data_IF_119781191458
#
_entry.id   IF_119781191458
#
_cell.length_a   1.000
_cell.length_b   1.000
_cell.length_c   1.000
_cell.angle_alpha   90.00
_cell.angle_beta   90.00
_cell.angle_gamma   90.00
#
_symmetry.space_group_name_H-M   'P 1'
#
loop_
_entity.id
_entity.type
_entity.pdbx_description
1 polymer ?
#
# COMPACT_ATOMS: atom_id res chain seq x y z
N UNK A 1 36.63 3.06 -16.92
CA UNK A 1 35.72 2.63 -16.57
C UNK A 1 35.13 1.53 -17.24
N UNK A 2 34.29 0.23 -17.01
CA UNK A 2 34.65 -0.29 -18.18
C UNK A 2 32.89 -0.32 -17.99
N UNK A 3 32.37 -0.82 -19.12
CA UNK A 3 30.64 -0.86 -19.29
C UNK A 3 30.04 -1.00 -18.03
N UNK A 4 30.68 -2.45 -17.30
CA UNK A 4 29.71 -3.12 -16.09
C UNK A 4 30.11 -1.99 -15.01
N UNK A 5 31.68 -1.50 -14.81
CA UNK A 5 31.54 -0.63 -13.90
C UNK A 5 30.51 0.87 -13.77
N UNK A 6 30.39 1.20 -15.20
CA UNK A 6 29.06 2.26 -15.21
C UNK A 6 28.00 1.88 -14.82
N UNK A 7 27.58 0.72 -15.00
CA UNK A 7 26.03 -0.38 -14.57
C UNK A 7 26.23 -0.02 -13.36
N UNK A 8 27.04 -0.54 -12.68
CA UNK A 8 26.67 -1.04 -11.52
C UNK A 8 26.80 0.37 -10.70
N UNK A 9 27.87 0.95 -11.07
CA UNK A 9 28.13 2.65 -10.47
C UNK A 9 26.63 3.32 -10.39
N UNK A 10 25.90 3.37 -11.66
CA UNK A 10 24.42 3.98 -11.78
C UNK A 10 23.33 2.90 -11.04
N UNK A 11 23.39 2.10 -11.11
CA UNK A 11 23.03 1.16 -10.61
C UNK A 11 22.69 1.47 -8.60
N UNK A 12 24.03 1.55 -8.13
CA UNK A 12 24.19 2.46 -6.42
C UNK A 12 23.80 3.57 -6.44
N UNK A 13 24.06 4.39 -7.44
CA UNK A 13 23.17 6.02 -7.69
C UNK A 13 21.81 5.95 -7.70
N UNK A 14 21.31 5.06 -8.29
CA UNK A 14 19.56 4.78 -8.64
C UNK A 14 19.25 4.58 -6.93
N UNK A 15 20.19 3.46 -6.64
CA UNK A 15 19.27 2.72 -5.30
C UNK A 15 19.82 3.53 -3.85
N UNK A 16 20.73 4.99 -4.14
CA UNK A 16 20.87 5.68 -3.02
C UNK A 16 20.01 7.17 -3.35
N UNK A 17 19.50 7.34 -4.08
CA UNK A 17 18.29 8.75 -4.59
C UNK A 17 17.03 8.05 -4.07
N UNK A 18 16.67 6.31 -4.62
CA UNK A 18 15.04 5.53 -3.80
C UNK A 18 15.36 5.57 -2.34
N UNK A 19 16.33 5.58 -1.75
CA UNK A 19 16.66 5.57 -0.46
C UNK A 19 16.62 6.89 0.42
N UNK A 20 16.98 7.93 -0.08
CA UNK A 20 16.82 9.49 0.13
C UNK A 20 15.12 9.66 0.11
N UNK A 21 14.89 9.41 -1.26
CA UNK A 21 13.70 10.07 -1.14
C UNK A 21 12.67 9.58 -0.54
N UNK A 22 12.58 8.05 0.06
CA UNK A 22 12.05 7.29 0.97
C UNK A 22 12.26 8.36 2.27
N UNK A 23 13.35 8.46 3.04
CA UNK A 23 13.52 9.34 3.99
C UNK A 23 13.13 10.52 3.92
N UNK A 24 13.14 11.38 2.73
CA UNK A 24 12.81 12.24 2.78
C UNK A 24 10.90 12.48 3.44
N UNK A 25 10.79 11.65 2.88
CA UNK A 25 8.85 11.20 2.75
C UNK A 25 8.72 10.78 4.59
N UNK A 26 9.59 10.20 4.70
CA UNK A 26 9.16 9.96 6.18
C UNK A 26 9.79 10.82 7.19
N UNK A 27 11.06 11.77 6.76
CA UNK A 27 11.26 12.75 7.99
C UNK A 27 9.69 13.72 7.68
N UNK A 28 9.16 13.69 6.89
CA UNK A 28 8.15 15.26 6.41
C UNK A 28 6.99 14.41 7.28
N UNK A 29 6.72 13.04 7.10
CA UNK A 29 5.81 12.46 8.34
C UNK A 29 6.03 13.06 9.66
N UNK A 30 7.07 12.47 10.20
CA UNK A 30 7.78 13.58 11.69
C UNK A 30 7.10 14.78 11.55
N UNK A 31 7.33 15.43 10.89
CA UNK A 31 7.03 16.86 10.63
C UNK A 31 5.64 16.91 10.90
N UNK A 32 5.03 16.44 9.73
CA UNK A 32 3.33 16.66 9.23
C UNK A 32 2.49 16.30 10.79
N UNK A 33 3.10 14.85 11.54
CA UNK A 33 2.11 14.08 12.27
C UNK A 33 2.13 15.23 13.82
N UNK A 34 3.10 16.35 14.13
CA UNK A 34 3.42 17.18 14.94
C UNK A 34 2.01 17.73 15.09
N UNK A 35 1.42 17.97 13.95
CA UNK A 35 0.22 18.71 13.96
C UNK A 35 -1.27 18.13 13.91
N UNK A 36 -0.96 16.79 13.29
CA UNK A 36 -2.18 16.04 12.94
C UNK A 36 -3.16 15.64 14.20
N UNK A 37 -4.21 15.53 14.16
CA UNK A 37 -5.10 14.98 14.75
C UNK A 37 -5.00 13.70 15.04
N UNK A 38 -4.98 13.00 16.38
CA UNK A 38 -5.07 11.52 16.75
C UNK A 38 -6.40 11.13 16.66
N UNK A 39 -6.40 10.15 16.70
CA UNK A 39 -8.18 9.03 16.49
C UNK A 39 -8.34 9.46 15.14
N UNK A 40 -7.56 9.62 13.97
CA UNK A 40 -8.43 9.84 12.62
C UNK A 40 -8.61 8.45 11.99
N UNK A 41 -8.64 8.47 10.50
CA UNK A 41 -8.08 7.30 9.62
C UNK A 41 -6.65 7.62 8.78
N UNK A 42 -5.69 6.77 8.56
CA UNK A 42 -4.94 6.45 8.39
C UNK A 42 -4.66 5.66 7.01
N UNK A 43 -4.15 5.44 5.77
CA UNK A 43 -4.47 4.89 4.88
C UNK A 43 -2.44 5.16 4.54
N UNK A 44 -2.24 3.68 5.10
CA UNK A 44 -0.77 3.46 5.34
C UNK A 44 -0.30 2.16 4.04
N UNK A 45 0.90 2.52 3.45
CA UNK A 45 1.53 1.47 2.23
C UNK A 45 2.61 1.75 1.43
N UNK A 46 2.73 1.51 0.17
CA UNK A 46 3.57 1.80 -0.57
C UNK A 46 2.79 2.70 -1.79
N UNK A 47 3.55 2.70 -2.97
CA UNK A 47 3.15 3.37 -4.06
C UNK A 47 1.78 3.58 -4.08
N UNK A 48 1.22 2.62 -4.09
CA UNK A 48 -0.15 2.51 -4.33
C UNK A 48 -1.25 2.91 -3.43
N UNK A 49 -0.87 2.91 -2.45
CA UNK A 49 -1.35 4.12 -1.34
C UNK A 49 -0.87 5.55 -1.14
N UNK A 50 0.39 5.62 -2.02
CA UNK A 50 1.01 6.90 -1.81
C UNK A 50 0.36 8.00 -2.75
N UNK A 51 -0.14 6.96 -3.96
CA UNK A 51 -0.41 7.94 -5.26
C UNK A 51 -2.08 8.02 -5.28
N UNK A 52 -2.73 7.26 -4.14
CA UNK A 52 -4.37 7.49 -3.98
C UNK A 52 -4.15 9.08 -3.79
N UNK A 53 -5.15 9.68 -4.51
CA UNK A 53 -5.83 11.15 -4.68
C UNK A 53 -6.57 11.29 -3.54
N UNK A 54 -6.83 10.77 -2.35
CA UNK A 54 -7.74 10.76 -1.37
C UNK A 54 -7.88 12.13 -0.84
N UNK A 55 -7.24 12.73 -0.85
CA UNK A 55 -7.68 14.22 -0.17
C UNK A 55 -8.35 15.16 -1.25
N UNK A 56 -8.02 14.78 -2.66
CA UNK A 56 -9.09 15.58 -3.85
C UNK A 56 -10.19 14.80 -4.20
N UNK A 57 -10.19 13.40 -3.44
CA UNK A 57 -11.67 12.85 -3.40
C UNK A 57 -12.29 13.06 -2.53
N UNK A 58 -11.92 13.36 -1.03
CA UNK A 58 -12.83 13.94 -0.08
C UNK A 58 -13.38 15.09 0.03
N UNK A 59 -12.20 16.13 -0.90
CA UNK A 59 -12.74 17.36 -1.28
C UNK A 59 -13.80 17.49 -2.80
N UNK A 60 -13.67 16.99 -3.56
CA UNK A 60 -14.56 16.73 -4.41
C UNK A 60 -16.16 16.62 -4.31
N UNK A 61 -16.31 15.24 -3.40
CA UNK A 61 -17.06 14.28 -3.36
C UNK A 61 -17.55 14.85 -1.87
N UNK A 62 -17.26 16.24 -1.27
CA UNK A 62 -17.86 16.59 0.34
C UNK A 62 -17.54 15.56 1.53
N UNK A 63 -16.94 14.83 1.19
CA UNK A 63 -16.79 13.87 2.26
C UNK A 63 -15.85 13.89 3.30
N UNK A 64 -17.30 13.66 4.39
CA UNK A 64 -16.93 14.42 6.24
C UNK A 64 -15.98 13.48 6.82
N UNK A 65 -14.98 12.87 5.92
CA UNK A 65 -13.81 12.18 6.87
C UNK A 65 -12.34 12.88 6.94
N UNK A 66 -11.95 12.44 7.76
CA UNK A 66 -9.92 12.73 7.64
C UNK A 66 -9.33 11.92 8.07
N UNK A 67 -8.68 11.92 6.64
CA UNK A 67 -7.85 10.58 6.38
C UNK A 67 -6.58 11.50 6.24
N UNK A 68 -5.59 10.35 6.56
CA UNK A 68 -4.23 11.02 6.65
C UNK A 68 -3.37 9.64 5.27
N UNK A 69 -3.00 10.41 4.43
CA UNK A 69 -1.95 9.00 3.32
C UNK A 69 -0.75 9.03 4.03
N UNK A 70 -0.36 8.44 4.36
CA UNK A 70 1.28 7.98 5.06
C UNK A 70 1.83 6.77 4.17
N UNK A 71 1.41 6.64 2.67
CA UNK A 71 1.86 5.82 1.67
C UNK A 71 3.41 6.06 1.19
N UNK A 72 4.36 5.43 1.17
CA UNK A 72 5.49 5.59 0.47
C UNK A 72 6.21 4.29 -0.31
N UNK A 73 6.25 5.29 -1.81
CA UNK A 73 6.21 4.50 -3.13
C UNK A 73 8.02 3.88 -2.63
N UNK A 74 7.78 2.39 -2.98
CA UNK A 74 8.67 1.42 -3.18
C UNK A 74 9.01 1.05 -1.82
N UNK A 75 7.98 1.00 -0.62
CA UNK A 75 8.18 0.73 0.62
C UNK A 75 7.83 -0.94 0.62
N UNK A 76 8.81 -1.69 1.14
CA UNK A 76 8.23 -3.17 1.71
C UNK A 76 8.07 -3.30 2.77
N UNK A 77 7.84 -4.31 3.25
CA UNK A 77 6.54 -4.78 4.87
C UNK A 77 8.42 -4.80 5.89
N UNK A 78 9.37 -4.65 5.05
CA UNK A 78 10.81 -4.42 6.17
C UNK A 78 10.80 -3.32 6.34
N UNK A 79 11.19 -2.11 5.39
CA UNK A 79 10.58 -0.84 5.68
C UNK A 79 9.56 -0.14 6.39
N UNK A 80 8.36 -0.73 5.98
CA UNK A 80 7.17 -0.08 6.85
C UNK A 80 7.57 -0.64 8.19
N UNK A 81 7.79 -1.52 8.28
CA UNK A 81 8.39 -2.14 10.32
C UNK A 81 9.42 -1.06 10.38
N UNK A 82 10.25 -0.80 10.19
CA UNK A 82 11.46 -0.50 10.66
C UNK A 82 10.87 1.69 10.46
N UNK A 83 9.46 1.71 10.06
CA UNK A 83 8.93 3.15 9.99
C UNK A 83 7.69 3.16 10.52
N UNK A 84 7.05 2.29 11.32
CA UNK A 84 5.91 2.10 11.68
C UNK A 84 5.06 3.62 12.69
N UNK A 85 6.66 3.92 13.29
CA UNK A 85 5.97 5.33 14.24
C UNK A 85 5.73 6.19 13.15
N UNK A 86 6.41 6.98 12.18
CA UNK A 86 6.16 8.12 11.59
C UNK A 86 4.82 7.55 10.28
N UNK A 87 5.06 6.50 9.54
CA UNK A 87 3.95 6.16 9.34
C UNK A 87 2.00 5.62 9.58
N UNK A 88 2.39 5.60 11.14
CA UNK A 88 1.52 4.84 11.69
C UNK A 88 1.09 4.78 13.09
N UNK A 89 1.86 5.14 13.87
CA UNK A 89 1.91 4.66 15.25
C UNK A 89 1.73 6.00 15.87
N UNK A 90 2.68 7.31 15.39
CA UNK A 90 2.64 8.84 16.17
C UNK A 90 0.90 9.12 15.68
N UNK A 91 0.14 8.85 15.03
CA UNK A 91 -0.98 9.23 14.63
C UNK A 91 -2.04 8.69 15.52
N UNK A 92 -1.88 7.87 16.06
CA UNK A 92 -2.65 6.78 16.85
C UNK A 92 -3.91 6.76 16.19
N UNK A 93 -4.15 6.25 15.38
CA UNK A 93 -5.61 6.01 14.55
C UNK A 93 -6.09 5.29 15.06
N UNK A 94 -7.55 5.86 15.05
CA UNK A 94 -8.87 4.95 15.19
C UNK A 94 -9.18 4.10 14.02
N UNK A 95 -8.51 4.07 12.82
CA UNK A 95 -8.84 3.01 11.86
C UNK A 95 -7.71 3.02 11.20
N UNK A 96 -7.03 1.87 10.47
CA UNK A 96 -6.15 2.19 9.48
C UNK A 96 -6.25 1.00 8.16
N UNK A 97 -6.34 1.93 7.44
CA UNK A 97 -5.70 0.63 6.06
C UNK A 97 -4.77 0.52 5.24
N UNK A 98 -4.28 -0.80 5.75
CA UNK A 98 -2.99 -1.01 5.07
C UNK A 98 -2.59 -1.76 3.53
N UNK A 99 -2.15 -1.54 2.59
CA UNK A 99 -1.55 -2.08 1.30
C UNK A 99 -0.24 -2.18 1.50
N UNK A 100 0.43 -2.84 2.15
CA UNK A 100 1.61 -3.16 1.64
C UNK A 100 2.34 -4.45 1.42
N UNK A 101 3.23 -4.47 0.63
CA UNK A 101 4.00 -6.13 0.37
C UNK A 101 4.04 -6.67 -1.45
N UNK A 102 3.40 -5.71 -2.15
CA UNK A 102 3.29 -5.88 -3.69
C UNK A 102 4.81 -5.76 -3.69
N UNK A 103 6.02 -4.71 -3.37
CA UNK A 103 7.21 -4.58 -3.48
C UNK A 103 8.18 -5.49 -2.65
N UNK A 104 7.57 -6.63 -1.92
CA UNK A 104 8.24 -7.62 -1.54
C UNK A 104 8.13 -8.87 -2.28
N UNK A 105 7.75 -9.02 -3.50
CA UNK A 105 6.95 -9.46 -4.40
C UNK A 105 7.90 -9.53 -5.79
N UNK A 106 8.89 -8.40 -5.74
CA UNK A 106 9.55 -8.36 -7.27
C UNK A 106 11.01 -8.29 -7.32
N UNK A 107 11.04 -9.33 -5.60
CA UNK A 107 12.25 -10.55 -6.44
C UNK A 107 11.87 -11.59 -6.95
N UNK A 108 13.24 -12.82 -7.29
CA UNK A 108 12.96 -14.31 -6.98
C UNK A 108 13.07 -14.70 -6.41
N UNK A 109 13.48 -14.43 -5.11
CA UNK A 109 13.82 -14.84 -3.67
C UNK A 109 12.81 -14.36 -2.53
N UNK A 110 11.57 -13.95 -3.64
CA UNK A 110 10.37 -13.97 -2.39
C UNK A 110 9.87 -15.21 -1.86
N UNK A 111 9.67 -15.37 -0.65
CA UNK A 111 9.41 -16.37 0.13
C UNK A 111 8.20 -16.45 0.86
N UNK A 112 7.05 -16.71 0.39
CA UNK A 112 5.38 -16.61 1.03
C UNK A 112 5.55 -16.00 2.94
N UNK A 113 6.12 -17.71 3.31
CA UNK A 113 6.13 -17.96 4.80
C UNK A 113 6.69 -16.64 5.33
N UNK A 114 8.23 -16.12 4.76
CA UNK A 114 8.65 -15.11 5.57
C UNK A 114 8.05 -14.20 5.42
N UNK A 115 7.38 -13.68 3.87
CA UNK A 115 6.35 -12.54 4.40
C UNK A 115 5.42 -12.32 4.76
N UNK A 116 4.87 -13.55 5.22
CA UNK A 116 3.49 -13.27 5.67
C UNK A 116 3.80 -13.49 7.68
N UNK A 117 5.51 -13.58 7.98
CA UNK A 117 5.66 -13.54 9.15
C UNK A 117 5.99 -12.26 9.71
N UNK A 118 6.32 -11.46 8.58
CA UNK A 118 7.10 -10.11 8.66
C UNK A 118 5.63 -9.37 8.87
N UNK A 119 4.51 -9.42 7.80
CA UNK A 119 3.54 -8.80 8.21
C UNK A 119 2.75 -9.25 9.02
N UNK A 120 2.70 -10.53 9.83
CA UNK A 120 1.91 -10.88 11.24
C UNK A 120 2.97 -9.95 12.40
N UNK A 121 4.10 -9.58 12.26
CA UNK A 121 5.01 -8.48 13.50
C UNK A 121 4.64 -7.31 12.94
N UNK A 122 4.34 -7.27 11.62
CA UNK A 122 3.79 -5.52 11.86
C UNK A 122 2.31 -5.73 12.83
N UNK A 123 1.29 -6.16 12.27
CA UNK A 123 0.37 -6.17 12.95
C UNK A 123 0.41 -6.75 14.70
N UNK A 124 1.33 -7.21 15.09
CA UNK A 124 1.87 -7.32 16.58
C UNK A 124 2.09 -6.34 16.66
N UNK A 125 3.08 -5.38 16.52
CA UNK A 125 3.24 -3.68 17.36
C UNK A 125 2.44 -3.11 16.86
N UNK A 126 1.57 -2.98 15.76
CA UNK A 126 0.94 -1.96 15.32
C UNK A 126 -0.56 -2.21 16.82
N UNK A 127 -0.82 -3.37 17.03
CA UNK A 127 -2.26 -4.54 18.11
C UNK A 127 -1.18 -3.92 19.75
N UNK A 128 0.21 -3.85 20.27
CA UNK A 128 0.49 -3.16 20.91
C UNK A 128 0.40 -2.35 21.47
N UNK A 129 0.58 -1.03 20.87
CA UNK A 129 0.57 0.17 20.92
C UNK A 129 -1.04 0.73 20.34
N UNK A 130 -1.97 0.12 20.05
CA UNK A 130 -3.02 0.79 19.62
C UNK A 130 -3.98 -0.30 19.64
N UNK A 131 -4.48 -1.45 20.79
CA UNK A 131 -5.22 -2.35 20.80
C UNK A 131 -6.57 -2.26 20.27
N UNK A 132 -7.10 -0.86 20.29
CA UNK A 132 -8.64 -0.73 19.93
C UNK A 132 -8.77 -0.26 18.29
N UNK A 133 -7.57 -0.50 17.72
CA UNK A 133 -7.48 0.33 16.34
C UNK A 133 -8.43 -0.50 15.56
N UNK A 134 -9.09 -0.30 14.52
CA UNK A 134 -9.75 -0.75 13.61
C UNK A 134 -8.99 -1.21 12.62
N UNK A 135 -8.59 -2.39 11.96
CA UNK A 135 -7.88 -2.86 10.98
C UNK A 135 -8.49 -3.00 9.81
N UNK A 136 -8.02 -2.49 8.98
CA UNK A 136 -8.22 -3.31 7.57
C UNK A 136 -7.26 -3.67 6.34
N UNK A 137 -7.40 -4.95 5.81
CA UNK A 137 -5.97 -5.51 5.05
C UNK A 137 -6.70 -5.46 3.56
N UNK A 138 -5.77 -4.48 3.04
CA UNK A 138 -6.86 -4.52 1.31
C UNK A 138 -5.58 -5.54 0.69
N UNK A 139 -6.64 -6.47 -0.02
CA UNK A 139 -5.93 -7.07 -1.08
C UNK A 139 -5.17 -6.38 -1.99
N UNK A 140 -4.04 -7.07 -2.30
CA UNK A 140 -3.44 -6.52 -3.32
C UNK A 140 -4.08 -6.48 -4.69
N UNK A 141 -3.96 -5.15 -5.39
CA UNK A 141 -4.46 -5.28 -6.69
C UNK A 141 -3.70 -6.07 -8.07
N UNK A 142 -4.47 -6.80 -8.94
CA UNK A 142 -3.80 -7.92 -9.82
C UNK A 142 -2.84 -6.47 -10.50
N UNK A 143 -1.63 -7.15 -11.16
CA UNK A 143 -0.56 -6.38 -12.67
C UNK A 143 -1.34 -7.25 -13.61
N UNK A 144 -1.17 -6.38 -14.98
CA UNK A 144 -1.40 -6.46 -16.25
C UNK A 144 0.11 -6.27 -16.78
N UNK A 145 1.35 -6.70 -17.18
CA UNK A 145 2.49 -6.49 -17.56
C UNK A 145 2.60 -6.44 -18.99
N UNK A 146 0.96 -6.59 -19.91
CA UNK A 146 1.37 -6.52 -21.26
C UNK A 146 0.96 -5.00 -21.28
N UNK A 147 0.36 -4.45 -20.12
CA UNK A 147 -0.03 -2.91 -20.42
C UNK A 147 1.17 -2.07 -19.96
N UNK A 148 2.35 -2.71 -20.06
CA UNK A 148 3.51 -2.24 -19.36
C UNK A 148 4.20 -1.19 -20.53
N UNK A 149 4.43 -0.02 -20.47
CA UNK A 149 5.03 1.33 -21.83
C UNK A 149 5.93 0.59 -22.75
N UNK A 150 7.14 0.09 -21.70
CA UNK A 150 8.06 -1.05 -22.05
C UNK A 150 8.75 -1.73 -21.63
N UNK A 151 9.68 -2.95 -22.44
CA UNK A 151 10.29 -3.99 -22.29
C UNK A 151 11.25 -3.66 -20.43
N UNK A 152 11.54 -2.63 -20.30
CA UNK A 152 12.42 -2.05 -18.92
C UNK A 152 11.43 -2.05 -17.93
N UNK A 153 9.94 -1.77 -18.45
CA UNK A 153 8.86 -1.29 -16.91
C UNK A 153 8.53 -2.75 -16.70
N UNK A 154 8.06 -3.38 -18.02
CA UNK A 154 7.87 -5.17 -17.73
C UNK A 154 8.93 -6.23 -16.93
N UNK A 155 10.10 -5.79 -17.28
CA UNK A 155 11.00 -6.45 -16.35
C UNK A 155 10.81 -6.15 -14.86
N UNK A 156 10.91 -4.94 -14.66
CA UNK A 156 11.05 -4.90 -13.19
C UNK A 156 9.93 -5.17 -12.74
N UNK A 157 8.75 -5.52 -12.72
CA UNK A 157 7.63 -6.52 -12.45
C UNK A 157 7.25 -7.51 -12.85
N UNK A 158 8.46 -8.45 -13.46
CA UNK A 158 8.19 -9.20 -13.74
C UNK A 158 8.30 -10.69 -13.10
N UNK A 159 8.48 -10.24 -11.61
CA UNK A 159 8.24 -11.15 -10.97
C UNK A 159 7.23 -11.03 -10.06
N UNK A 160 6.16 -10.17 -10.36
CA UNK A 160 4.81 -9.60 -9.72
C UNK A 160 3.96 -10.15 -10.47
N UNK A 161 4.04 -11.69 -10.32
CA UNK A 161 2.50 -12.52 -11.12
C UNK A 161 1.45 -12.16 -10.69
N UNK A 162 0.74 -12.39 -11.49
CA UNK A 162 -0.93 -12.68 -10.47
C UNK A 162 -1.14 -13.82 -9.89
N UNK A 163 -0.32 -14.82 -9.98
CA UNK A 163 -0.49 -16.13 -9.19
C UNK A 163 0.44 -15.40 -7.74
N UNK A 164 1.38 -15.01 -7.77
CA UNK A 164 2.41 -14.30 -6.33
C UNK A 164 0.69 -13.87 -5.71
N UNK A 165 0.42 -12.65 -6.27
CA UNK A 165 -0.72 -11.77 -6.06
C UNK A 165 -2.09 -12.65 -5.19
N UNK A 166 -2.49 -14.02 -5.77
CA UNK A 166 -3.64 -14.54 -5.17
C UNK A 166 -2.81 -15.28 -4.28
N UNK A 167 -1.58 -15.90 -4.17
CA UNK A 167 -1.04 -16.61 -3.09
C UNK A 167 -0.74 -15.84 -1.59
N UNK A 168 -0.63 -14.40 -2.29
CA UNK A 168 0.05 -13.58 -0.87
C UNK A 168 -1.77 -12.68 -0.36
N UNK A 169 -2.64 -13.23 -0.89
CA UNK A 169 -4.34 -12.36 -0.62
C UNK A 169 -4.80 -13.46 0.23
N UNK A 170 -4.69 -14.51 -0.20
CA UNK A 170 -5.07 -15.85 0.62
C UNK A 170 -4.36 -15.48 1.80
N UNK A 171 -3.39 -15.47 1.70
CA UNK A 171 -2.28 -15.74 3.23
C UNK A 171 -2.94 -14.04 3.85
N UNK A 172 -2.98 -12.87 3.37
CA UNK A 172 -3.56 -12.08 4.01
C UNK A 172 -4.98 -12.05 4.47
N UNK A 173 -5.91 -12.75 3.93
CA UNK A 173 -6.60 -13.24 4.51
C UNK A 173 -6.89 -13.87 5.65
N UNK A 174 -6.20 -14.78 5.89
CA UNK A 174 -5.63 -15.60 6.70
C UNK A 174 -4.90 -14.91 7.85
N UNK A 175 -4.53 -14.11 7.66
CA UNK A 175 -3.67 -13.08 8.61
C UNK A 175 -4.74 -12.47 9.00
N UNK A 176 -5.99 -11.07 8.37
CA UNK A 176 -7.23 -10.96 9.05
C UNK A 176 -7.78 -11.43 9.66
N UNK A 177 -8.27 -12.94 9.37
CA UNK A 177 -9.16 -13.64 10.29
C UNK A 177 -8.06 -13.64 11.56
N UNK A 178 -7.17 -13.92 11.98
CA UNK A 178 -6.29 -14.79 13.00
C UNK A 178 -6.00 -12.82 14.07
N UNK A 179 -5.72 -12.00 12.85
CA UNK A 179 -5.67 -10.59 13.63
C UNK A 179 -6.93 -9.79 13.78
N UNK A 180 -8.22 -10.48 13.69
CA UNK A 180 -9.91 -10.06 13.97
C UNK A 180 -9.65 -8.67 13.04
N UNK A 181 -9.18 -8.48 11.60
CA UNK A 181 -9.30 -7.36 11.00
C UNK A 181 -10.80 -7.41 9.66
N UNK A 182 -10.90 -6.55 9.06
CA UNK A 182 -11.20 -6.34 8.29
C UNK A 182 -10.20 -6.68 6.89
N UNK A 183 -10.37 -8.05 6.21
CA UNK A 183 -10.37 -7.91 4.95
C UNK A 183 -10.57 -7.41 3.64
N UNK A 184 -10.34 -6.68 3.08
CA UNK A 184 -11.19 -5.57 1.83
C UNK A 184 -10.75 -6.25 0.41
N UNK A 185 -11.31 -7.08 -0.36
CA UNK A 185 -11.12 -7.42 -1.80
C UNK A 185 -11.68 -6.44 -2.31
N UNK A 186 -11.43 -5.11 -3.20
CA UNK A 186 -11.63 -3.99 -3.85
C UNK A 186 -10.94 -4.91 -4.94
N UNK A 187 -11.24 -5.99 -6.12
CA UNK A 187 -10.36 -5.77 -7.00
C UNK A 187 -11.66 -6.28 -7.96
N UNK A 188 -12.69 -6.45 -7.66
CA UNK A 188 -13.83 -6.46 -8.67
C UNK A 188 -14.05 -5.80 -9.85
N UNK A 189 -14.03 -4.45 -9.78
CA UNK A 189 -14.29 -3.72 -10.69
C UNK A 189 -12.93 -3.54 -11.31
N UNK A 190 -11.75 -3.57 -10.89
CA UNK A 190 -10.54 -3.30 -11.33
C UNK A 190 -10.28 -4.58 -12.54
N UNK A 191 -10.19 -5.64 -12.08
CA UNK A 191 -9.95 -6.95 -13.00
C UNK A 191 -10.84 -6.70 -14.43
N UNK A 192 -9.87 -7.52 -15.56
CA UNK A 192 -10.35 -7.77 -16.60
C UNK A 192 -11.08 -9.10 -16.57
N UNK A 193 -11.34 -9.81 -17.44
CA UNK A 193 -11.86 -11.03 -17.21
C UNK A 193 -11.19 -12.05 -17.28
N UNK A 194 -10.12 -12.10 -17.54
CA UNK A 194 -8.87 -12.62 -17.14
C UNK A 194 -8.09 -12.86 -16.33
N UNK A 195 -8.66 -11.57 -15.30
CA UNK A 195 -7.99 -11.65 -14.24
C UNK A 195 -6.93 -10.80 -13.67
N UNK A 196 -6.60 -9.78 -15.11
CA UNK A 196 -5.79 -8.64 -14.80
C UNK A 196 -6.00 -7.07 -14.37
N UNK A 197 -5.04 -6.75 -14.25
CA UNK A 197 -5.89 -5.21 -13.89
C UNK A 197 -6.29 -4.33 -15.76
N UNK A 198 -7.18 -4.08 -15.81
CA UNK A 198 -7.67 -3.24 -16.85
C UNK A 198 -6.83 -2.65 -17.36
N UNK A 199 -6.43 -2.76 -18.91
CA UNK A 199 -5.58 -1.62 -19.27
C UNK A 199 -5.88 -0.23 -19.13
N UNK A 200 -7.00 0.19 -19.31
CA UNK A 200 -7.14 1.21 -18.83
C UNK A 200 -7.58 2.09 -17.82
N UNK A 201 -7.36 1.18 -16.82
CA UNK A 201 -6.63 1.47 -15.39
C UNK A 201 -5.31 1.80 -14.79
N UNK A 202 -4.65 1.45 -15.77
CA UNK A 202 -3.18 1.50 -15.45
C UNK A 202 -2.27 2.19 -16.06
N UNK A 203 -1.29 2.83 -15.21
CA UNK A 203 -0.45 3.58 -16.07
C UNK A 203 1.13 2.82 -16.71
N UNK A 204 0.94 1.72 -15.97
CA UNK A 204 2.16 1.02 -15.93
C UNK A 204 2.50 -0.87 -15.91
N UNK A 205 0.85 -1.17 -15.78
CA UNK A 205 0.88 -2.45 -15.75
C UNK A 205 0.48 -2.94 -14.17
N UNK A 206 0.73 -1.76 -13.14
CA UNK A 206 1.00 -2.09 -11.39
C UNK A 206 0.04 -1.00 -11.12
N UNK A 207 1.00 0.32 -11.34
CA UNK A 207 0.27 1.52 -11.04
C UNK A 207 -1.22 2.19 -11.67
N UNK A 208 -2.26 2.64 -10.78
CA UNK A 208 -3.17 2.91 -11.58
C UNK A 208 -3.30 4.29 -11.96
N UNK A 209 -4.20 5.12 -12.80
CA UNK A 209 -4.61 6.02 -13.08
C UNK A 209 -5.72 6.28 -12.44
N UNK A 210 -6.13 7.98 -12.37
CA UNK A 210 -7.15 8.36 -11.35
C UNK A 210 -8.51 7.13 -11.04
N UNK A 211 -8.87 7.01 -12.48
CA UNK A 211 -9.80 6.01 -12.17
C UNK A 211 -10.16 4.68 -12.02
N UNK A 212 -8.97 4.36 -11.62
CA UNK A 212 -9.01 3.30 -10.97
C UNK A 212 -9.21 3.37 -9.23
N UNK A 213 -8.12 4.16 -8.55
CA UNK A 213 -8.58 5.02 -7.10
C UNK A 213 -9.97 5.38 -7.04
N UNK A 214 -10.87 5.66 -8.41
CA UNK A 214 -12.36 6.40 -8.16
C UNK A 214 -13.07 5.08 -7.83
N UNK A 215 -12.61 4.56 -8.75
CA UNK A 215 -13.12 2.68 -8.11
C UNK A 215 -13.11 2.30 -6.67
N UNK A 216 -12.09 2.34 -6.11
CA UNK A 216 -11.65 1.99 -5.49
C UNK A 216 -12.51 2.77 -4.29
N UNK A 217 -12.26 4.32 -4.46
CA UNK A 217 -13.09 4.99 -3.23
C UNK A 217 -14.70 4.78 -3.21
N UNK A 218 -15.06 4.30 -4.82
CA UNK A 218 -16.72 4.10 -4.37
C UNK A 218 -17.10 2.84 -2.99
N UNK A 219 -16.21 1.79 -3.91
CA UNK A 219 -16.13 0.45 -2.53
C UNK A 219 -15.63 0.93 -1.52
N UNK A 220 -15.08 1.78 -1.15
CA UNK A 220 -14.55 1.97 0.44
C UNK A 220 -15.55 2.81 1.23
N UNK A 221 -16.58 3.53 0.34
CA UNK A 221 -17.80 4.50 0.89
C UNK A 221 -18.44 3.66 2.21
N UNK A 222 -18.79 2.75 1.84
CA UNK A 222 -19.65 1.94 2.90
C UNK A 222 -18.93 1.50 4.19
N UNK A 223 -17.61 1.30 4.03
CA UNK A 223 -16.53 0.95 5.30
C UNK A 223 -16.69 2.55 5.49
N UNK A 224 -16.15 3.56 5.06
CA UNK A 224 -16.03 4.86 5.76
C UNK A 224 -17.25 5.06 6.32
N UNK A 225 -18.51 4.70 5.80
CA UNK A 225 -19.76 5.25 6.48
C UNK A 225 -20.03 4.95 7.99
N UNK A 226 -19.72 3.13 7.72
CA UNK A 226 -19.99 2.25 9.07
C UNK A 226 -19.21 2.91 10.17
N UNK A 227 -17.39 3.22 9.46
CA UNK A 227 -16.55 4.02 10.81
C UNK A 227 -17.22 5.19 11.51
N UNK A 228 -18.15 6.24 10.76
CA UNK A 228 -18.33 7.45 11.31
C UNK A 228 -19.84 7.13 12.20
N UNK A 229 -20.54 5.93 11.58
CA UNK A 229 -21.57 5.65 12.73
C UNK A 229 -21.52 4.54 13.94
N UNK A 230 -20.19 4.29 13.85
CA UNK A 230 -19.80 3.82 15.18
C UNK A 230 -19.05 4.62 16.43
N UNK A 231 -18.87 5.80 15.48
CA UNK A 231 -18.02 7.08 16.87
C UNK A 231 -19.27 7.80 17.42
N UNK A 232 -20.72 8.11 16.70
CA UNK A 232 -21.57 8.42 17.10
C UNK A 232 -22.62 7.88 18.51
N UNK A 233 -21.75 6.73 18.62
CA UNK A 233 -22.84 6.04 19.67
C UNK A 233 -21.42 5.93 20.89
#
# INVERSE_FOLDING_TARGET
>A
MTEKEIRDNIAMILREMGRREKEGKVTRFRELNRMARKGQIVFAGSSLMEQFPVYEMLMDRELPYTIYNRGVGGFTTRELMENLSPCILDLEPGALFLNIGTNDMNGEDFVLSEFTGRYASILDRILEKLPEIKLFLLAFYPSNLEAAPDPHTRAVFACRTNERIRQANEALRELAEKYHAAYLDLNGLLTDAEGNLKKELTVDGVHMHVEGYDLVMDQLLPVLESLRQGRAQ
#
